data_IF_809252842984
#
_entry.id   IF_809252842984
#
_cell.length_a   1.000
_cell.length_b   1.000
_cell.length_c   1.000
_cell.angle_alpha   90.00
_cell.angle_beta   90.00
_cell.angle_gamma   90.00
#
_symmetry.space_group_name_H-M   'P 1'
#
loop_
_entity.id
_entity.type
_entity.pdbx_description
1 polymer ?
#
# COMPACT_ATOMS: atom_id res chain seq x y z
N UNK A 1 -14.51 -8.22 -22.65
CA UNK A 1 -13.57 -9.16 -23.97
C UNK A 1 -13.65 -8.79 -25.12
N UNK A 2 -12.14 -8.21 -25.47
CA UNK A 2 -11.10 -7.71 -26.41
C UNK A 2 -11.72 -8.52 -27.79
N UNK A 3 -12.54 -7.86 -28.59
CA UNK A 3 -13.20 -8.55 -29.76
C UNK A 3 -11.77 -8.54 -31.15
N UNK A 4 -11.38 -7.94 -31.03
CA UNK A 4 -9.93 -8.39 -32.30
C UNK A 4 -8.69 -9.14 -32.03
N UNK A 5 -7.95 -9.75 -32.99
CA UNK A 5 -7.06 -10.65 -32.61
C UNK A 5 -5.73 -9.73 -33.12
N UNK A 6 -4.64 -9.61 -32.21
CA UNK A 6 -4.08 -9.25 -32.07
C UNK A 6 -2.83 -9.20 -33.32
N UNK A 7 -2.33 -8.10 -33.14
CA UNK A 7 -1.60 -8.11 -34.85
C UNK A 7 -0.64 -7.22 -34.76
N UNK A 8 0.78 -8.32 -35.33
CA UNK A 8 2.07 -7.72 -35.05
C UNK A 8 2.44 -7.45 -36.48
N UNK A 9 3.25 -6.08 -36.56
CA UNK A 9 4.13 -6.30 -38.18
C UNK A 9 5.37 -5.42 -37.74
N UNK A 10 6.38 -6.51 -38.52
CA UNK A 10 8.07 -6.21 -38.38
C UNK A 10 8.07 -5.70 -39.58
N UNK A 11 8.84 -4.55 -39.46
CA UNK A 11 8.93 -3.21 -40.59
C UNK A 11 10.74 -2.82 -40.46
N UNK A 12 11.11 -2.32 -41.39
CA UNK A 12 12.67 -2.09 -40.88
C UNK A 12 12.29 0.20 -40.74
N UNK A 13 11.34 0.29 -40.78
CA UNK A 13 10.49 1.27 -40.78
C UNK A 13 9.32 1.48 -40.57
N UNK A 14 9.49 1.66 -38.87
CA UNK A 14 8.78 2.05 -38.29
C UNK A 14 8.05 3.27 -37.43
N UNK A 15 7.13 4.13 -37.36
CA UNK A 15 6.49 5.39 -36.53
C UNK A 15 7.46 5.88 -35.44
N UNK A 16 8.26 4.90 -34.47
CA UNK A 16 9.01 5.49 -33.92
C UNK A 16 9.50 4.55 -33.08
N UNK A 17 10.68 4.70 -32.47
CA UNK A 17 11.50 3.99 -31.51
C UNK A 17 11.78 2.01 -32.16
N UNK A 18 12.04 1.37 -31.13
CA UNK A 18 12.40 -0.21 -31.84
C UNK A 18 11.65 -0.67 -31.81
N UNK A 19 10.23 -0.82 -30.95
CA UNK A 19 9.03 -1.44 -30.89
C UNK A 19 7.82 -0.77 -30.70
N UNK A 20 6.75 -0.14 -30.75
CA UNK A 20 5.63 0.46 -30.61
C UNK A 20 4.19 0.10 -30.51
N UNK A 21 3.29 0.19 -29.12
CA UNK A 21 1.41 -0.34 -29.52
C UNK A 21 1.35 0.35 -30.67
N UNK A 22 0.04 -0.35 -30.41
CA UNK A 22 -1.00 -0.14 -31.76
C UNK A 22 -1.60 -0.81 -32.04
N UNK A 23 -2.96 -1.11 -33.09
CA UNK A 23 -2.99 -2.18 -33.67
C UNK A 23 -3.09 -1.81 -35.24
N UNK A 24 -2.24 -2.58 -35.78
CA UNK A 24 -1.06 -3.36 -35.19
C UNK A 24 0.05 -2.84 -34.54
N UNK A 25 0.37 -3.40 -33.40
CA UNK A 25 2.02 -3.15 -32.73
C UNK A 25 2.69 -3.31 -33.51
N UNK A 26 4.00 -2.40 -33.93
CA UNK A 26 5.12 -2.44 -34.96
C UNK A 26 6.58 -3.26 -33.95
N UNK A 27 6.99 -3.29 -35.13
CA UNK A 27 8.42 -3.96 -34.42
C UNK A 27 9.66 -3.79 -35.30
N UNK A 28 10.57 -3.23 -35.18
CA UNK A 28 12.20 -3.54 -36.11
C UNK A 28 12.03 -4.78 -36.89
N UNK A 29 12.14 -4.91 -37.95
CA UNK A 29 12.72 -6.11 -38.23
C UNK A 29 13.90 -7.15 -37.78
N UNK A 30 14.84 -6.21 -37.28
CA UNK A 30 15.74 -6.67 -36.22
C UNK A 30 15.40 -7.57 -35.55
N UNK A 31 14.16 -7.49 -34.89
CA UNK A 31 13.74 -8.32 -33.74
C UNK A 31 13.17 -9.25 -34.15
N UNK A 32 12.68 -9.82 -35.08
CA UNK A 32 12.24 -11.05 -35.90
C UNK A 32 12.88 -12.37 -35.68
N UNK A 33 13.71 -12.67 -35.22
CA UNK A 33 14.97 -13.78 -35.11
C UNK A 33 14.60 -13.73 -33.46
N UNK A 34 14.15 -12.83 -32.42
CA UNK A 34 13.79 -13.13 -31.15
C UNK A 34 12.50 -13.54 -31.01
N UNK A 35 11.71 -13.37 -32.11
CA UNK A 35 10.11 -13.45 -31.98
C UNK A 35 9.58 -15.07 -32.74
N UNK A 36 10.05 -14.91 -33.80
CA UNK A 36 9.71 -16.21 -34.74
C UNK A 36 10.54 -17.27 -34.16
N UNK A 37 11.65 -17.71 -33.52
CA UNK A 37 12.51 -18.47 -32.95
C UNK A 37 11.32 -19.18 -32.13
N UNK A 38 10.79 -20.22 -31.78
CA UNK A 38 10.44 -20.75 -31.26
C UNK A 38 11.16 -21.48 -29.78
N UNK A 39 11.63 -21.76 -30.31
CA UNK A 39 13.17 -22.64 -28.81
C UNK A 39 13.23 -21.39 -28.27
N UNK A 40 13.91 -20.00 -29.13
CA UNK A 40 14.05 -19.05 -28.43
C UNK A 40 12.96 -18.79 -27.14
N UNK A 41 11.89 -17.98 -27.89
CA UNK A 41 11.03 -17.88 -26.91
C UNK A 41 10.17 -18.49 -26.18
N UNK A 42 10.36 -19.48 -26.15
CA UNK A 42 10.00 -20.32 -25.25
C UNK A 42 10.89 -20.87 -23.74
N UNK A 43 12.02 -20.71 -24.12
CA UNK A 43 12.90 -20.73 -23.14
C UNK A 43 13.80 -19.24 -22.23
N UNK A 44 13.27 -18.22 -23.21
CA UNK A 44 13.81 -16.97 -22.47
C UNK A 44 12.85 -16.00 -22.53
N UNK A 45 11.69 -15.90 -23.68
CA UNK A 45 10.85 -15.03 -23.84
C UNK A 45 11.27 -13.75 -24.69
N UNK A 46 10.62 -12.49 -24.89
CA UNK A 46 10.81 -11.66 -24.97
C UNK A 46 10.08 -10.46 -24.21
N UNK A 47 11.35 -9.81 -23.40
CA UNK A 47 10.24 -8.66 -22.69
C UNK A 47 9.80 -7.57 -23.39
N UNK A 48 10.52 -7.00 -24.36
CA UNK A 48 9.67 -6.13 -25.41
C UNK A 48 8.72 -6.41 -25.91
N UNK A 49 8.50 -7.53 -26.36
CA UNK A 49 7.19 -8.26 -27.03
C UNK A 49 6.28 -8.12 -26.10
N UNK A 50 6.42 -8.52 -25.11
CA UNK A 50 5.12 -8.77 -24.08
C UNK A 50 4.82 -7.71 -23.56
N UNK A 51 5.95 -6.58 -23.25
CA UNK A 51 5.59 -5.20 -22.52
C UNK A 51 4.35 -4.06 -23.89
N UNK A 52 5.13 -4.61 -25.01
CA UNK A 52 4.61 -3.65 -26.34
C UNK A 52 2.55 -4.37 -26.11
N UNK A 53 2.73 -5.83 -25.93
CA UNK A 53 1.38 -6.18 -26.18
C UNK A 53 0.64 -6.10 -24.60
N UNK A 54 1.25 -6.35 -24.22
CA UNK A 54 1.04 -4.97 -22.31
C UNK A 54 -0.15 -3.74 -22.39
N UNK A 55 0.33 -2.99 -23.54
CA UNK A 55 0.26 -1.83 -23.98
C UNK A 55 -1.50 -1.75 -24.50
N UNK A 56 -1.32 -2.60 -25.41
CA UNK A 56 -2.53 -2.91 -25.91
C UNK A 56 -3.68 -3.81 -25.21
N UNK A 57 -3.41 -4.30 -24.05
CA UNK A 57 -4.21 -4.42 -22.94
C UNK A 57 -4.49 -3.85 -21.56
N UNK A 58 -3.86 -2.47 -21.77
CA UNK A 58 -3.91 -1.72 -20.45
C UNK A 58 -5.04 -0.91 -21.06
N UNK A 59 -6.62 -1.01 -19.81
CA UNK A 59 -7.65 -0.38 -19.97
C UNK A 59 -7.12 1.01 -19.01
N UNK A 60 -7.42 2.43 -19.98
CA UNK A 60 -7.01 3.60 -19.51
C UNK A 60 -7.86 4.18 -18.28
N UNK A 61 -9.23 3.97 -17.89
CA UNK A 61 -9.74 4.16 -16.98
C UNK A 61 -9.39 3.38 -15.75
N UNK A 62 -8.59 2.72 -15.51
CA UNK A 62 -7.79 1.76 -14.50
C UNK A 62 -5.89 2.06 -14.64
N UNK A 63 -5.59 3.37 -15.69
CA UNK A 63 -3.98 3.84 -15.66
C UNK A 63 -3.91 4.77 -14.39
N UNK A 64 -3.24 4.60 -13.71
CA UNK A 64 -2.77 5.65 -12.54
C UNK A 64 -1.88 7.23 -13.09
N UNK A 65 -1.40 7.69 -12.80
CA UNK A 65 -0.74 8.66 -12.97
C UNK A 65 0.71 7.95 -12.66
N UNK A 66 1.74 8.38 -13.85
CA UNK A 66 2.85 7.72 -14.28
C UNK A 66 3.25 6.63 -14.66
N UNK A 67 1.54 5.70 -14.78
CA UNK A 67 1.66 4.47 -15.19
C UNK A 67 1.41 3.34 -16.21
N UNK A 68 1.16 4.18 -17.02
CA UNK A 68 1.67 4.27 -18.58
C UNK A 68 2.42 3.18 -19.05
N UNK A 69 4.10 2.88 -18.82
CA UNK A 69 4.67 2.29 -18.86
C UNK A 69 5.44 1.22 -17.19
N UNK A 70 3.79 1.19 -16.43
CA UNK A 70 4.25 0.31 -15.28
C UNK A 70 3.51 -0.98 -15.84
N UNK A 71 2.22 -0.21 -15.90
CA UNK A 71 0.70 -1.25 -16.22
C UNK A 71 0.80 -2.36 -17.02
N UNK A 72 1.29 -2.12 -18.04
CA UNK A 72 1.56 -2.62 -19.58
C UNK A 72 2.74 -4.14 -18.81
N UNK A 73 3.53 -3.89 -18.11
CA UNK A 73 4.27 -4.97 -17.86
C UNK A 73 3.92 -5.77 -16.54
N UNK A 74 2.77 -5.67 -16.33
CA UNK A 74 1.81 -6.52 -15.31
C UNK A 74 1.85 -7.97 -16.53
N UNK A 75 1.52 -7.42 -17.89
CA UNK A 75 1.30 -8.62 -18.79
C UNK A 75 3.00 -9.18 -19.36
N UNK A 76 4.05 -8.34 -18.93
CA UNK A 76 5.40 -8.81 -19.25
C UNK A 76 5.63 -10.06 -18.41
N UNK A 77 5.68 -9.44 -16.99
CA UNK A 77 6.00 -10.50 -15.88
C UNK A 77 4.93 -11.31 -15.57
N UNK A 78 3.57 -11.76 -15.68
CA UNK A 78 2.83 -12.38 -16.03
C UNK A 78 3.22 -13.71 -17.23
N UNK A 79 3.38 -12.84 -18.46
CA UNK A 79 3.61 -13.92 -19.20
C UNK A 79 5.17 -14.29 -19.29
N UNK A 80 6.14 -14.08 -18.85
CA UNK A 80 7.38 -14.51 -18.35
C UNK A 80 7.44 -15.34 -17.51
N UNK A 81 6.59 -15.32 -16.24
CA UNK A 81 6.34 -16.69 -15.81
C UNK A 81 5.41 -17.68 -16.06
N UNK A 82 4.10 -17.55 -16.55
CA UNK A 82 3.44 -18.28 -16.50
C UNK A 82 3.38 -18.92 -17.83
N UNK A 83 3.73 -17.98 -18.87
CA UNK A 83 4.17 -18.86 -20.75
C UNK A 83 5.66 -19.04 -20.34
N UNK A 84 7.06 -18.73 -19.91
CA UNK A 84 7.68 -18.82 -20.29
C UNK A 84 8.63 -19.88 -19.15
N UNK A 85 8.27 -19.25 -18.15
CA UNK A 85 8.79 -20.17 -16.72
C UNK A 85 9.99 -19.79 -16.28
N UNK A 86 10.35 -18.18 -16.19
CA UNK A 86 11.36 -17.37 -15.90
C UNK A 86 11.29 -16.28 -15.13
N UNK A 87 11.98 -15.64 -14.77
CA UNK A 87 11.50 -14.08 -14.15
C UNK A 87 11.77 -12.91 -15.12
N UNK A 88 12.16 -13.22 -16.26
CA UNK A 88 12.52 -12.38 -17.36
C UNK A 88 13.49 -10.95 -16.82
N UNK A 89 12.96 -9.77 -17.16
CA UNK A 89 13.97 -8.60 -17.34
C UNK A 89 14.67 -8.74 -15.79
N UNK A 90 16.08 -8.32 -15.80
CA UNK A 90 16.84 -7.72 -14.72
C UNK A 90 16.09 -6.73 -14.31
N UNK A 91 15.11 -5.75 -14.01
CA UNK A 91 14.76 -5.13 -13.32
C UNK A 91 14.13 -5.30 -12.38
N UNK A 92 13.76 -6.51 -12.35
CA UNK A 92 12.47 -7.43 -11.58
C UNK A 92 13.60 -8.50 -10.80
N UNK A 93 15.05 -8.45 -11.01
CA UNK A 93 15.49 -9.66 -9.87
C UNK A 93 15.90 -8.77 -8.63
N UNK A 94 15.48 -9.56 -7.27
CA UNK A 94 15.13 -9.23 -6.00
C UNK A 94 16.38 -8.95 -5.59
N UNK A 95 17.65 -8.32 -5.91
CA UNK A 95 18.68 -7.46 -5.44
C UNK A 95 18.45 -6.18 -6.41
N UNK A 96 18.09 -6.20 -7.29
CA UNK A 96 17.79 -4.49 -8.28
C UNK A 96 16.40 -4.03 -7.68
N UNK A 97 15.75 -4.84 -7.05
CA UNK A 97 14.15 -4.54 -6.79
C UNK A 97 14.92 -3.91 -5.26
N UNK A 98 15.32 -4.72 -4.63
CA UNK A 98 15.71 -3.96 -2.95
C UNK A 98 16.63 -2.76 -3.40
N UNK A 99 17.67 -2.80 -3.92
CA UNK A 99 18.25 -1.21 -4.37
C UNK A 99 17.22 -0.24 -4.85
N UNK A 100 16.60 -0.38 -5.36
CA UNK A 100 15.67 0.74 -6.05
C UNK A 100 14.68 1.26 -4.92
N UNK A 101 13.93 0.29 -4.45
CA UNK A 101 13.19 0.58 -3.04
C UNK A 101 13.45 1.56 -2.26
N UNK A 102 14.98 0.96 -1.70
CA UNK A 102 15.14 1.77 -0.63
C UNK A 102 15.97 3.48 -1.05
N UNK A 103 16.62 3.14 -2.49
CA UNK A 103 16.46 4.64 -2.65
C UNK A 103 15.63 5.01 -2.88
N UNK A 104 14.22 4.74 -3.11
CA UNK A 104 12.72 5.16 -3.11
C UNK A 104 12.72 5.88 -1.56
N UNK A 105 12.69 5.18 -1.05
CA UNK A 105 12.05 5.12 0.38
C UNK A 105 12.97 6.17 1.09
N UNK A 106 14.00 6.02 0.82
CA UNK A 106 15.80 7.31 1.36
C UNK A 106 15.43 8.42 0.52
N UNK A 107 14.47 8.35 -0.33
CA UNK A 107 13.98 9.32 -0.95
C UNK A 107 12.55 10.46 -0.58
N UNK A 108 12.21 9.73 0.44
CA UNK A 108 10.96 9.92 1.43
C UNK A 108 10.03 9.79 0.59
N UNK A 109 9.77 8.70 -0.28
CA UNK A 109 8.51 8.27 -1.10
C UNK A 109 8.12 9.15 -1.64
N UNK A 110 9.05 9.80 -2.67
CA UNK A 110 8.20 11.04 -3.41
C UNK A 110 7.59 10.59 -4.53
N UNK A 111 5.58 10.30 -5.02
CA UNK A 111 5.22 10.32 -6.06
C UNK A 111 5.54 10.34 -7.06
N UNK A 112 6.17 11.90 -7.46
CA UNK A 112 6.65 12.38 -8.30
C UNK A 112 7.37 11.60 -9.41
N UNK A 113 8.34 10.92 -8.45
CA UNK A 113 9.35 10.11 -8.96
C UNK A 113 8.92 8.39 -8.94
N UNK A 114 7.57 7.71 -8.54
CA UNK A 114 7.37 6.78 -8.73
C UNK A 114 6.97 6.37 -10.12
N UNK A 115 7.56 5.66 -10.58
CA UNK A 115 7.46 5.90 -12.12
C UNK A 115 7.76 4.14 -13.12
N UNK A 116 7.54 3.73 -13.96
CA UNK A 116 8.06 2.61 -14.40
C UNK A 116 8.31 0.99 -13.38
N UNK A 117 9.75 1.25 -13.45
CA UNK A 117 9.75 -0.02 -12.31
C UNK A 117 9.60 0.19 -10.73
N UNK A 118 9.72 1.40 -10.44
CA UNK A 118 9.28 1.48 -8.48
C UNK A 118 8.27 1.42 -8.29
N UNK A 119 7.44 2.08 -9.45
CA UNK A 119 6.16 1.46 -9.26
C UNK A 119 5.41 0.49 -9.67
N UNK A 120 6.00 -0.51 -10.36
CA UNK A 120 6.15 -1.99 -10.67
C UNK A 120 6.35 -2.81 -9.27
N UNK A 121 7.37 -2.40 -8.63
CA UNK A 121 7.72 -2.87 -7.53
C UNK A 121 6.27 -2.80 -6.34
N UNK A 122 5.66 -1.93 -6.49
CA UNK A 122 4.83 -1.48 -5.51
C UNK A 122 3.51 -2.78 -5.62
N UNK A 123 3.39 -3.18 -7.30
CA UNK A 123 2.61 -4.13 -7.24
C UNK A 123 2.59 -5.62 -7.33
N UNK A 124 4.39 -5.75 -7.83
CA UNK A 124 4.93 -6.74 -7.31
C UNK A 124 4.89 -7.29 -5.80
N UNK A 125 5.21 -6.51 -4.78
CA UNK A 125 4.98 -6.87 -3.69
C UNK A 125 3.56 -7.62 -3.60
N UNK A 126 2.25 -6.88 -3.59
CA UNK A 126 1.27 -7.69 -3.82
C UNK A 126 0.67 -8.51 -4.32
N UNK A 127 1.65 -8.80 -5.63
CA UNK A 127 1.47 -9.94 -6.34
C UNK A 127 2.09 -11.32 -5.59
N UNK A 128 3.11 -11.02 -4.73
CA UNK A 128 4.52 -11.67 -4.45
C UNK A 128 3.16 -12.63 -2.80
N UNK A 129 2.56 -11.49 -1.83
CA UNK A 129 1.76 -11.68 -0.88
C UNK A 129 0.59 -12.92 -1.85
N UNK A 130 -0.35 -12.01 -2.27
CA UNK A 130 -1.57 -12.52 -3.05
C UNK A 130 -1.60 -13.56 -4.35
N UNK A 131 -0.54 -13.39 -5.51
CA UNK A 131 -0.67 -13.71 -6.39
C UNK A 131 -1.56 -12.63 -7.49
N UNK A 132 -1.69 -13.01 -8.51
CA UNK A 132 -2.45 -11.70 -9.71
C UNK A 132 -3.86 -11.70 -9.44
N UNK A 133 -4.31 -12.55 -8.57
CA UNK A 133 -5.67 -12.42 -8.32
C UNK A 133 -6.31 -11.01 -7.57
N UNK A 134 -5.80 -10.22 -6.80
CA UNK A 134 -5.70 -9.24 -6.51
C UNK A 134 -5.56 -8.13 -7.26
N UNK A 135 -4.60 -7.70 -8.48
CA UNK A 135 -4.29 -7.36 -9.20
C UNK A 135 -5.56 -7.29 -10.40
N UNK A 136 -5.88 -8.50 -10.88
CA UNK A 136 -6.63 -8.30 -11.92
C UNK A 136 -8.13 -8.41 -11.58
N UNK A 137 -8.72 -8.84 -10.26
CA UNK A 137 -10.17 -8.40 -9.97
C UNK A 137 -10.12 -6.98 -9.68
N UNK A 138 -9.16 -6.24 -9.36
CA UNK A 138 -9.44 -4.64 -8.86
C UNK A 138 -9.50 -4.13 -10.51
N UNK A 139 -8.73 -4.63 -11.50
CA UNK A 139 -8.75 -4.13 -12.77
C UNK A 139 -10.03 -4.55 -13.09
N UNK A 140 -10.46 -5.38 -13.20
CA UNK A 140 -11.65 -6.46 -13.89
C UNK A 140 -12.87 -5.15 -13.42
N UNK A 141 -12.70 -4.48 -12.20
CA UNK A 141 -13.86 -3.25 -11.73
C UNK A 141 -14.41 -2.33 -12.60
N UNK A 142 -12.98 -1.87 -13.34
CA UNK A 142 -12.60 -0.64 -14.07
C UNK A 142 -13.31 -0.85 -15.43
N UNK A 143 -13.48 -2.30 -15.80
CA UNK A 143 -14.55 -2.70 -17.03
C UNK A 143 -16.01 -2.48 -17.08
N UNK A 144 -16.15 -2.24 -15.59
CA UNK A 144 -18.01 -2.76 -15.48
C UNK A 144 -18.26 -1.13 -14.75
N UNK A 145 -17.19 -0.62 -14.79
CA UNK A 145 -17.59 1.10 -13.70
C UNK A 145 -18.82 1.68 -14.86
N UNK A 146 -19.94 1.92 -14.35
CA UNK A 146 -20.79 3.57 -15.02
C UNK A 146 -19.62 4.57 -15.38
N UNK A 147 -19.75 5.22 -16.32
CA UNK A 147 -18.86 6.35 -16.49
C UNK A 147 -18.55 7.86 -16.07
N UNK A 148 -20.05 7.82 -14.99
CA UNK A 148 -19.75 8.52 -14.15
C UNK A 148 -18.97 8.08 -12.57
N UNK A 149 -18.93 7.08 -12.89
CA UNK A 149 -18.07 6.32 -11.75
C UNK A 149 -16.63 6.29 -11.62
N UNK A 150 -16.00 6.02 -13.08
CA UNK A 150 -14.62 6.48 -13.52
C UNK A 150 -13.88 7.24 -12.82
N UNK A 151 -13.10 6.88 -11.87
CA UNK A 151 -12.48 8.32 -11.37
C UNK A 151 -11.32 9.28 -12.36
N UNK A 152 -11.74 10.13 -12.15
CA UNK A 152 -10.67 11.52 -12.88
C UNK A 152 -9.88 12.05 -12.10
N UNK A 153 -8.83 12.34 -12.99
CA UNK A 153 -7.85 12.91 -12.47
C UNK A 153 -7.39 12.17 -11.07
N UNK A 154 -5.53 12.84 -10.68
CA UNK A 154 -4.61 11.93 -10.08
C UNK A 154 -5.06 11.85 -8.74
N UNK A 155 -5.64 12.27 -8.23
CA UNK A 155 -5.97 12.06 -6.39
C UNK A 155 -7.18 11.10 -6.45
N UNK A 156 -8.29 11.39 -7.17
CA UNK A 156 -9.20 10.38 -7.45
C UNK A 156 -9.25 8.98 -8.01
N UNK A 157 -8.17 8.88 -8.48
CA UNK A 157 -7.79 7.77 -9.83
C UNK A 157 -6.32 6.62 -8.53
N UNK A 158 -5.92 7.65 -7.93
CA UNK A 158 -4.78 7.00 -6.54
C UNK A 158 -5.94 6.17 -5.59
N UNK A 159 -6.86 6.77 -5.18
CA UNK A 159 -8.05 6.78 -4.01
C UNK A 159 -8.87 5.38 -4.57
N UNK A 160 -9.32 5.57 -5.51
CA UNK A 160 -10.09 4.63 -6.12
C UNK A 160 -9.27 3.04 -6.21
N UNK A 161 -7.76 3.18 -6.94
CA UNK A 161 -7.20 2.10 -7.09
C UNK A 161 -6.84 1.24 -5.72
N UNK A 162 -6.61 2.25 -4.67
CA UNK A 162 -6.59 1.54 -3.21
C UNK A 162 -7.72 0.60 -2.76
N UNK A 163 -8.71 1.68 -2.87
CA UNK A 163 -10.28 0.82 -2.74
C UNK A 163 -10.77 -0.71 -3.14
N UNK A 164 -10.30 -0.63 -4.42
CA UNK A 164 -10.56 -1.95 -5.40
C UNK A 164 -9.46 -2.62 -4.94
N UNK A 165 -8.41 -2.70 -4.74
CA UNK A 165 -7.09 -3.45 -4.30
C UNK A 165 -7.03 -4.03 -2.83
N UNK A 166 -7.58 -2.93 -1.95
CA UNK A 166 -7.90 -3.80 -0.70
C UNK A 166 -9.56 -4.44 -0.14
N UNK A 167 -10.06 -4.42 -1.60
CA UNK A 167 -11.42 -5.03 -1.53
C UNK A 167 -11.19 -6.16 -2.03
N UNK A 168 -10.67 -6.13 -2.96
CA UNK A 168 -10.02 -7.83 -3.78
C UNK A 168 -8.91 -8.58 -2.63
N UNK A 169 -8.01 -8.27 -2.21
CA UNK A 169 -7.26 -9.03 -1.29
C UNK A 169 -8.07 -9.02 0.35
N UNK A 170 -8.87 -7.87 0.61
CA UNK A 170 -9.61 -8.37 1.97
C UNK A 170 -8.71 -7.59 3.24
N UNK A 171 -7.64 -7.13 2.43
CA UNK A 171 -6.90 -5.96 4.06
C UNK A 171 -7.09 -4.49 3.24
N UNK A 172 -7.14 -4.20 4.61
CA UNK A 172 -7.02 -2.65 4.07
C UNK A 172 -5.61 -2.10 4.00
N UNK A 173 -5.52 -2.08 2.59
CA UNK A 173 -4.16 -1.37 1.88
C UNK A 173 -3.73 0.05 1.38
N UNK A 174 -4.50 0.81 2.67
CA UNK A 174 -4.22 2.25 2.22
C UNK A 174 -2.67 2.35 3.63
N UNK A 175 -2.49 1.93 4.14
CA UNK A 175 -1.18 2.54 5.08
C UNK A 175 0.01 2.25 4.09
N UNK A 176 -0.23 0.89 3.31
CA UNK A 176 0.99 0.26 2.22
C UNK A 176 0.81 1.32 1.37
N UNK A 177 -0.17 1.62 0.82
CA UNK A 177 0.06 2.42 -0.50
C UNK A 177 0.04 4.20 -0.09
N UNK A 178 -0.18 4.25 1.13
CA UNK A 178 0.48 6.10 1.57
C UNK A 178 2.00 5.83 1.66
N UNK A 179 2.49 4.93 2.07
CA UNK A 179 4.01 4.92 2.39
C UNK A 179 4.61 4.99 1.00
N UNK A 180 3.90 4.22 -0.09
CA UNK A 180 4.57 4.75 -1.41
C UNK A 180 4.16 6.26 -2.07
N UNK A 181 3.81 7.21 -1.06
CA UNK A 181 3.72 8.53 -1.37
C UNK A 181 2.27 8.74 -1.81
N UNK A 182 1.24 7.93 -1.93
CA UNK A 182 -0.03 7.85 -2.63
C UNK A 182 -1.10 9.23 -1.65
N UNK A 183 -1.62 10.32 -2.54
CA UNK A 183 -2.40 10.98 -2.05
C UNK A 183 -3.70 10.88 -1.43
N UNK A 184 -3.57 9.94 -0.55
CA UNK A 184 -4.94 9.53 0.05
C UNK A 184 -5.59 10.45 0.84
N UNK A 185 -6.85 10.59 0.62
CA UNK A 185 -7.55 11.08 1.57
C UNK A 185 -8.55 10.55 2.74
N UNK A 186 -8.51 11.18 3.74
CA UNK A 186 -9.15 10.46 5.10
C UNK A 186 -10.49 9.41 4.42
N UNK A 187 -11.34 10.02 3.72
CA UNK A 187 -12.60 8.99 3.15
C UNK A 187 -12.09 8.17 2.60
N UNK A 188 -10.85 7.79 2.23
CA UNK A 188 -10.49 5.87 2.19
C UNK A 188 -10.16 5.47 2.87
N UNK A 189 -9.18 5.89 4.17
CA UNK A 189 -9.19 5.48 5.36
C UNK A 189 -10.24 4.53 6.17
N UNK A 190 -11.63 5.84 6.03
CA UNK A 190 -12.69 5.28 6.41
C UNK A 190 -13.26 4.57 5.74
N UNK A 191 -13.04 4.57 5.23
CA UNK A 191 -14.14 3.75 4.06
C UNK A 191 -13.35 1.94 4.28
N UNK A 192 -12.22 2.04 4.28
CA UNK A 192 -11.04 0.35 4.59
C UNK A 192 -11.36 0.66 5.80
N UNK A 193 -11.74 0.83 7.15
CA UNK A 193 -11.50 0.72 8.31
C UNK A 193 -11.98 -0.60 9.28
N UNK A 194 -13.30 -1.17 8.58
CA UNK A 194 -13.73 -2.37 8.57
C UNK A 194 -12.43 -3.43 7.70
N UNK A 195 -11.77 -3.66 6.93
CA UNK A 195 -11.14 -4.57 7.24
C UNK A 195 -9.51 -4.40 7.96
N UNK A 196 -8.98 -5.81 8.03
CA UNK A 196 -7.84 -6.06 8.83
C UNK A 196 -6.58 -5.21 7.80
N UNK A 197 -6.17 -4.36 8.52
CA UNK A 197 -4.57 -3.93 8.23
C UNK A 197 -3.83 -4.95 7.49
N UNK A 198 -2.79 -4.77 6.69
CA UNK A 198 -2.04 -5.77 6.25
C UNK A 198 -0.67 -5.47 7.20
N UNK A 199 -0.36 -6.02 7.96
CA UNK A 199 0.80 -5.77 9.11
C UNK A 199 2.29 -6.51 9.02
N UNK A 200 2.14 -7.64 8.18
CA UNK A 200 3.11 -8.52 7.68
C UNK A 200 4.17 -7.78 6.65
N UNK A 201 3.61 -7.12 5.73
CA UNK A 201 3.84 -6.43 4.54
C UNK A 201 5.81 -6.29 4.39
N UNK A 202 6.20 -6.55 3.69
CA UNK A 202 7.79 -6.70 3.63
C UNK A 202 7.84 -4.99 3.40
N UNK A 203 7.69 -3.81 3.17
CA UNK A 203 8.20 -2.67 3.68
C UNK A 203 8.72 -2.35 5.37
N UNK A 204 7.63 -2.87 6.18
CA UNK A 204 7.80 -2.76 7.05
C UNK A 204 8.78 -3.05 8.12
N UNK A 205 9.62 -1.71 8.36
CA UNK A 205 11.00 -1.80 9.15
C UNK A 205 12.24 -2.43 7.99
N UNK A 206 12.00 -2.62 6.84
CA UNK A 206 12.99 -3.26 6.14
C UNK A 206 13.72 -1.80 5.14
N UNK A 207 12.32 -0.90 4.75
CA UNK A 207 12.16 0.07 3.90
C UNK A 207 11.60 1.41 4.29
N UNK A 208 10.39 1.28 5.14
CA UNK A 208 9.73 2.26 5.80
C UNK A 208 9.17 1.91 6.82
N UNK A 209 8.91 2.68 7.93
CA UNK A 209 8.62 3.28 9.22
C UNK A 209 7.49 3.46 9.21
N UNK A 210 6.21 2.82 9.65
CA UNK A 210 4.79 2.85 10.01
C UNK A 210 5.14 3.29 11.01
N UNK A 211 4.06 4.70 11.46
CA UNK A 211 3.18 5.03 12.66
C UNK A 211 2.47 4.07 12.98
N UNK A 212 1.95 3.63 14.31
CA UNK A 212 1.03 2.56 14.51
C UNK A 212 -0.48 3.16 14.24
N UNK A 213 -1.44 3.09 14.70
CA UNK A 213 -2.92 3.36 14.04
C UNK A 213 -3.26 2.53 15.40
N UNK A 214 -3.90 3.23 16.69
CA UNK A 214 -5.13 2.76 17.77
C UNK A 214 -6.61 3.55 17.15
N UNK A 215 -7.72 2.85 17.98
CA UNK A 215 -8.61 3.06 17.57
C UNK A 215 -9.64 2.60 18.72
N UNK A 216 -10.95 3.11 19.35
CA UNK A 216 -11.41 2.89 19.72
C UNK A 216 -11.45 3.25 21.69
N UNK A 217 -10.84 3.88 21.82
CA UNK A 217 -10.05 4.12 23.05
C UNK A 217 -10.88 5.00 24.18
N UNK A 218 -10.92 4.30 25.53
CA UNK A 218 -11.80 4.02 26.09
C UNK A 218 -12.11 3.83 27.43
N UNK A 219 -12.55 3.98 28.60
CA UNK A 219 -12.68 3.77 30.50
C UNK A 219 -13.94 2.84 30.24
N UNK A 220 -13.60 1.33 31.02
CA UNK A 220 -14.73 0.74 31.61
C UNK A 220 -14.26 0.93 33.05
N UNK A 221 -15.33 -0.08 34.26
CA UNK A 221 -15.37 -0.51 35.39
C UNK A 221 -14.37 0.67 36.15
N UNK A 222 -15.37 2.43 36.22
CA UNK A 222 -14.97 3.16 36.69
C UNK A 222 -15.60 2.68 37.98
N UNK A 223 -14.62 3.07 39.15
CA UNK A 223 -15.05 3.36 40.61
C UNK A 223 -14.18 4.57 41.31
N UNK A 224 -14.35 4.81 42.63
CA UNK A 224 -13.43 5.74 43.35
C UNK A 224 -12.46 5.95 43.27
N UNK A 225 -11.66 4.95 42.91
CA UNK A 225 -9.73 5.02 42.82
C UNK A 225 -9.94 4.11 41.75
N UNK A 226 -9.87 3.41 41.29
CA UNK A 226 -9.74 2.18 39.77
C UNK A 226 -10.56 2.74 38.88
N UNK A 227 -10.25 2.62 37.48
CA UNK A 227 -10.81 2.46 36.28
C UNK A 227 -9.87 1.30 35.36
N UNK A 228 -10.83 0.81 34.43
CA UNK A 228 -9.91 -0.05 33.45
C UNK A 228 -9.66 1.00 31.76
N UNK A 229 -8.88 1.40 31.22
CA UNK A 229 -8.00 2.05 30.00
C UNK A 229 -8.05 0.99 29.14
N UNK A 230 -9.20 0.95 28.10
CA UNK A 230 -9.21 0.33 27.08
C UNK A 230 -9.06 1.02 25.74
N UNK A 231 -7.98 -0.06 24.51
CA UNK A 231 -7.98 0.78 23.32
C UNK A 231 -7.68 -0.79 22.80
N UNK A 232 -7.89 -0.54 21.12
CA UNK A 232 -7.37 -1.51 19.90
C UNK A 232 -6.34 -0.15 19.32
N UNK A 233 -5.51 -1.65 19.22
CA UNK A 233 -4.03 -1.72 18.23
C UNK A 233 -4.92 -1.99 16.59
N UNK A 234 -4.89 -1.16 16.00
CA UNK A 234 -5.67 -1.41 14.56
C UNK A 234 -4.58 -1.82 13.65
N UNK A 235 -3.39 -0.57 13.40
CA UNK A 235 -1.74 -0.93 12.92
C UNK A 235 -1.16 -1.02 14.37
N UNK A 236 -0.35 -2.18 14.49
CA UNK A 236 1.03 -2.01 15.38
C UNK A 236 2.52 -0.78 15.26
N UNK A 237 2.25 -0.43 13.88
CA UNK A 237 3.54 0.43 13.46
C UNK A 237 4.38 -0.34 13.16
N UNK A 238 5.46 0.25 13.42
CA UNK A 238 7.28 -0.16 12.86
C UNK A 238 7.93 -0.09 14.46
N UNK A 239 7.86 -1.43 15.12
CA UNK A 239 8.97 -1.34 16.12
C UNK A 239 8.33 -0.21 17.41
N UNK A 240 6.74 -0.22 17.05
CA UNK A 240 6.12 0.98 17.99
C UNK A 240 6.22 0.63 19.53
N UNK A 241 6.16 1.42 20.42
CA UNK A 241 6.24 1.09 22.18
C UNK A 241 5.17 2.04 22.30
N UNK A 242 4.11 1.33 23.30
CA UNK A 242 3.44 2.14 23.99
C UNK A 242 3.18 2.95 25.05
N UNK A 243 2.68 3.93 25.06
CA UNK A 243 3.02 4.31 26.97
C UNK A 243 1.43 5.35 26.82
N UNK A 244 1.02 5.10 27.57
CA UNK A 244 -0.43 5.55 28.56
C UNK A 244 0.12 6.90 29.90
N UNK A 245 -0.68 8.06 28.98
CA UNK A 245 -0.42 9.21 30.11
C UNK A 245 -1.54 10.20 30.69
N UNK A 246 -1.47 10.31 32.06
CA UNK A 246 -2.48 10.52 32.79
C UNK A 246 -2.71 11.70 33.65
N UNK A 247 -3.48 12.57 33.61
CA UNK A 247 -3.62 13.12 34.89
C UNK A 247 -4.87 14.30 34.73
N UNK A 248 -5.39 15.06 36.14
CA UNK A 248 -6.54 15.61 36.04
C UNK A 248 -6.41 16.95 34.63
N UNK A 249 -5.36 17.17 33.82
CA UNK A 249 -5.21 18.25 33.07
C UNK A 249 -4.55 17.24 31.82
N UNK A 250 -5.73 17.87 30.61
CA UNK A 250 -4.87 17.35 29.49
C UNK A 250 -3.56 17.99 28.89
N UNK A 251 -2.60 17.41 28.90
CA UNK A 251 -1.16 17.84 28.82
C UNK A 251 -1.05 17.58 27.26
N UNK A 252 -1.86 17.31 26.38
CA UNK A 252 -1.75 16.99 25.04
C UNK A 252 -0.62 16.60 24.30
N UNK A 253 0.24 16.76 23.71
CA UNK A 253 1.46 16.04 23.32
C UNK A 253 2.60 15.96 23.95
N UNK A 254 2.69 16.57 25.25
CA UNK A 254 3.58 16.62 26.34
C UNK A 254 4.36 16.14 27.51
N UNK A 255 4.72 14.63 26.50
CA UNK A 255 5.21 13.23 27.87
C UNK A 255 5.76 14.24 29.08
N UNK A 256 6.31 15.00 29.42
CA UNK A 256 6.93 16.03 30.44
C UNK A 256 6.02 16.47 31.55
N UNK A 257 4.90 16.80 31.04
CA UNK A 257 4.11 17.79 31.67
C UNK A 257 3.33 16.85 32.29
N UNK A 258 2.72 15.77 31.86
CA UNK A 258 1.87 14.37 31.80
C UNK A 258 1.93 14.45 33.82
N UNK A 259 1.19 13.85 34.89
CA UNK A 259 1.25 13.48 36.24
C UNK A 259 1.72 12.13 36.44
N UNK A 260 1.03 11.55 35.49
CA UNK A 260 1.52 10.09 35.83
C UNK A 260 1.40 9.35 34.09
N UNK A 261 2.31 7.87 34.44
CA UNK A 261 2.34 7.31 32.85
C UNK A 261 2.31 5.72 33.71
N UNK A 262 2.04 5.11 32.26
CA UNK A 262 2.64 4.15 32.44
C UNK A 262 2.56 3.15 31.06
N UNK A 263 4.01 2.45 31.52
CA UNK A 263 4.58 1.62 29.89
C UNK A 263 3.35 0.24 29.36
N UNK A 264 3.31 0.33 28.33
CA UNK A 264 1.90 -0.45 27.74
C UNK A 264 3.03 -1.92 27.11
N UNK A 265 4.25 -1.64 27.03
CA UNK A 265 4.69 -2.26 26.08
C UNK A 265 5.08 -2.12 24.78
N UNK A 266 5.27 -3.00 23.52
CA UNK A 266 5.26 -3.02 22.21
C UNK A 266 3.66 -2.57 22.25
N UNK A 267 3.31 -2.63 20.74
CA UNK A 267 2.34 -2.38 20.29
C UNK A 267 2.14 -3.93 19.69
N UNK A 268 0.89 -4.47 19.85
CA UNK A 268 0.50 -5.55 19.40
C UNK A 268 -0.69 -5.29 18.44
N UNK A 269 -0.93 -5.91 17.44
CA UNK A 269 -2.79 -5.99 17.12
C UNK A 269 -3.37 -6.38 17.64
N UNK A 270 -4.62 -5.77 18.07
CA UNK A 270 -6.03 -6.27 18.55
C UNK A 270 -6.21 -5.70 19.82
N UNK A 271 -7.06 -6.34 21.13
CA UNK A 271 -7.74 -5.33 22.17
C UNK A 271 -6.99 -5.74 23.18
N UNK A 272 -6.13 -4.14 23.82
CA UNK A 272 -5.60 -4.55 24.79
C UNK A 272 -6.53 -3.50 26.02
N UNK A 273 -5.98 -3.59 27.60
CA UNK A 273 -6.36 -2.74 28.72
C UNK A 273 -5.56 -2.56 29.84
N UNK A 274 -5.72 -1.83 30.43
CA UNK A 274 -4.61 -1.19 31.33
C UNK A 274 -5.51 -0.90 32.73
N UNK A 275 -5.34 -1.32 33.89
CA UNK A 275 -6.10 -0.89 35.13
C UNK A 275 -5.10 0.49 35.45
N UNK A 276 -5.67 1.14 35.88
CA UNK A 276 -5.24 2.82 36.75
C UNK A 276 -5.61 2.33 38.10
N UNK A 277 -5.00 2.49 38.91
CA UNK A 277 -5.00 2.91 40.23
C UNK A 277 -5.13 4.03 41.19
N UNK A 278 -4.84 4.07 42.26
CA UNK A 278 -4.72 4.88 43.71
C UNK A 278 -5.35 6.39 42.53
N UNK A 279 -6.43 6.08 41.73
CA UNK A 279 -7.07 7.57 41.86
C UNK A 279 -7.76 7.99 42.58
N UNK A 280 -7.98 9.65 42.68
CA UNK A 280 -8.81 10.27 43.56
C UNK A 280 -10.15 9.95 43.21
N UNK A 281 -11.28 10.56 44.39
CA UNK A 281 -12.45 9.90 44.28
C UNK A 281 -13.36 11.75 43.70
N UNK A 282 -14.07 11.41 43.14
CA UNK A 282 -15.04 12.56 42.54
C UNK A 282 -13.96 13.46 41.41
N UNK A 283 -12.70 12.94 40.98
CA UNK A 283 -12.01 13.66 39.87
C UNK A 283 -11.86 13.01 38.87
N UNK A 284 -12.32 14.23 37.99
CA UNK A 284 -12.05 14.40 36.26
C UNK A 284 -10.56 13.78 36.00
N UNK A 285 -10.21 12.87 35.21
CA UNK A 285 -8.92 12.91 34.87
C UNK A 285 -8.99 12.83 33.22
N UNK A 286 -8.11 12.86 32.26
CA UNK A 286 -7.92 13.14 31.35
C UNK A 286 -6.26 11.36 30.73
N UNK A 287 -6.22 11.18 29.35
CA UNK A 287 -5.65 10.58 29.20
C UNK A 287 -5.44 10.33 27.93
N UNK A 288 -4.02 9.91 27.01
CA UNK A 288 -3.49 10.05 26.02
C UNK A 288 -2.53 8.94 26.13
N UNK A 289 -2.41 8.03 24.58
CA UNK A 289 -1.75 7.05 24.20
C UNK A 289 -0.54 7.72 23.54
N UNK A 290 0.59 7.65 23.96
CA UNK A 290 2.07 8.05 23.16
C UNK A 290 2.14 6.51 22.50
N UNK A 291 2.42 6.51 20.90
CA UNK A 291 2.88 5.46 20.31
C UNK A 291 4.45 5.95 19.93
N UNK A 292 5.58 5.16 20.27
CA UNK A 292 6.69 5.75 19.75
C UNK A 292 7.95 4.75 18.91
N UNK A 293 8.54 5.36 17.96
CA UNK A 293 9.43 4.35 17.07
C UNK A 293 10.23 5.07 16.71
N UNK A 294 10.99 4.83 15.76
CA UNK A 294 12.57 6.00 15.53
C UNK A 294 11.97 6.60 14.67
N UNK A 295 11.21 6.64 13.99
CA UNK A 295 10.51 7.42 12.90
C UNK A 295 10.20 9.05 13.80
N UNK A 296 9.30 8.71 14.53
CA UNK A 296 8.55 9.47 15.85
C UNK A 296 7.87 9.53 16.99
N UNK A 297 7.00 10.14 17.37
CA UNK A 297 5.86 10.15 18.66
C UNK A 297 4.69 10.32 17.29
N UNK A 298 3.38 9.29 18.01
CA UNK A 298 2.00 9.93 17.30
C UNK A 298 1.28 9.46 18.86
N UNK A 299 0.04 10.32 18.57
CA UNK A 299 -0.76 10.35 20.07
C UNK A 299 -2.07 10.28 19.97
N UNK A 300 -2.57 9.52 20.85
CA UNK A 300 -4.36 9.38 20.76
C UNK A 300 -5.06 9.46 22.06
N UNK A 301 -6.09 9.76 21.15
CA UNK A 301 -7.54 10.37 22.44
C UNK A 301 -7.36 12.10 22.09
N UNK A 302 -8.04 13.00 23.32
CA UNK A 302 -7.80 12.48 24.51
C UNK A 302 -8.74 11.76 25.06
N UNK A 303 -9.05 10.93 25.96
CA UNK A 303 -10.67 10.01 26.71
C UNK A 303 -9.94 10.86 27.96
N UNK A 304 -11.57 11.16 28.27
CA UNK A 304 -11.78 11.48 30.01
C UNK A 304 -12.45 10.88 30.90
N UNK A 305 -12.36 10.83 31.51
CA UNK A 305 -13.64 9.91 32.79
C UNK A 305 -13.76 10.97 34.20
N UNK A 306 -14.68 10.55 34.78
CA UNK A 306 -14.43 10.94 36.45
C UNK A 306 -14.93 9.96 37.34
N UNK A 307 -14.14 9.63 38.33
CA UNK A 307 -14.35 8.15 39.37
C UNK A 307 -15.77 8.95 39.86
N UNK A 308 -15.92 7.72 40.40
CA UNK A 308 -16.80 7.59 41.59
C UNK A 308 -16.87 8.36 42.96
N UNK A 309 -17.75 9.49 43.93
CA UNK A 309 -17.62 8.77 45.27
C UNK A 309 -17.34 7.92 45.73
#
# INVERSE_FOLDING_TARGET
PWPRVERAVFDAQISVGWMHSGYPFMAHDLSVVDVIDLEQMNSSGDWGMFHELGHNHQWMPSTLPGMIETGCNFASVYLMEELVGVTGHSAVDPVARDTRMRNYFDGGSNIASWSVWIALDTFLIIKDEWGWDVITDALVVYYTLPAAEVPSGDDEEFNAWVLHNSNSSGYNLAPYFAAWGFPLTQATFDSLDHLPVWVNDSLRGDYFVYDAILRNESVSNITNSTINFIWETYDNGTNTTLTLYYSTMDMGNQSLLWGNSVSLGNAVVGWDDEELTSLSSSTTYYARIKASHEGGDKWFGPVSWTTTS
#
